data_IF_457336841043
#
_entry.id   IF_457336841043
#
_cell.length_a   1.000
_cell.length_b   1.000
_cell.length_c   1.000
_cell.angle_alpha   90.00
_cell.angle_beta   90.00
_cell.angle_gamma   90.00
#
_symmetry.space_group_name_H-M   'P 1'
#
loop_
_entity.id
_entity.type
_entity.pdbx_description
1 polymer ?
#
# COMPACT_ATOMS: atom_id res chain seq x y z
N UNK A 1 -17.52 6.22 9.35
CA UNK A 1 -17.31 7.17 8.60
C UNK A 1 -16.42 6.79 7.50
N UNK A 2 -15.14 6.19 7.94
CA UNK A 2 -14.37 5.30 7.12
C UNK A 2 -14.43 4.23 5.89
N UNK A 3 -15.31 4.07 6.08
CA UNK A 3 -16.19 2.76 5.56
C UNK A 3 -16.92 3.47 3.89
N UNK A 4 -17.14 4.64 4.13
CA UNK A 4 -17.82 5.82 2.78
C UNK A 4 -16.92 6.92 2.43
N UNK A 5 -15.80 6.39 2.90
CA UNK A 5 -14.72 6.95 2.39
C UNK A 5 -13.51 6.01 1.07
N UNK A 6 -12.74 6.86 0.20
CA UNK A 6 -12.33 6.04 -1.05
C UNK A 6 -10.42 6.03 -0.39
N UNK A 7 -9.96 6.76 0.87
CA UNK A 7 -9.22 7.06 1.46
C UNK A 7 -8.97 7.91 3.12
N UNK A 8 -7.86 7.06 4.10
CA UNK A 8 -8.22 7.50 4.77
C UNK A 8 -6.91 8.55 5.12
N UNK A 9 -6.70 9.72 5.61
CA UNK A 9 -5.75 10.06 5.94
C UNK A 9 -4.95 9.93 7.50
N UNK A 10 -4.09 9.95 8.20
CA UNK A 10 -3.57 9.88 9.41
C UNK A 10 -2.24 10.77 9.52
N UNK A 11 -2.68 11.67 9.94
CA UNK A 11 -1.67 12.60 10.44
C UNK A 11 -0.70 12.22 11.35
N UNK A 12 0.21 13.23 11.61
CA UNK A 12 1.50 12.91 12.89
C UNK A 12 1.13 13.07 14.09
N UNK A 13 0.20 14.19 14.17
CA UNK A 13 -0.82 13.95 15.96
C UNK A 13 -1.23 12.73 16.23
N UNK A 14 -1.94 12.31 15.27
CA UNK A 14 -2.78 11.16 15.74
C UNK A 14 -1.53 9.92 15.68
N UNK A 15 -0.60 10.38 14.84
CA UNK A 15 0.29 8.93 15.21
C UNK A 15 1.61 9.12 15.99
N UNK A 16 1.16 10.40 16.82
CA UNK A 16 2.45 10.17 17.81
C UNK A 16 1.38 9.88 19.59
N UNK A 17 -0.08 9.81 19.56
CA UNK A 17 -0.57 9.19 20.63
C UNK A 17 -0.83 7.84 20.63
N UNK A 18 -0.16 7.15 21.45
CA UNK A 18 -0.18 5.50 21.56
C UNK A 18 -1.71 4.76 21.33
N UNK A 19 -2.73 5.19 22.93
CA UNK A 19 -3.48 4.45 22.57
C UNK A 19 -4.57 4.55 21.68
N UNK A 20 -4.28 6.10 20.91
CA UNK A 20 -5.72 6.64 20.00
C UNK A 20 -4.99 6.02 18.73
N UNK A 21 -3.61 5.72 18.03
CA UNK A 21 -3.12 5.46 17.31
C UNK A 21 -3.53 4.07 17.00
N UNK A 22 -3.16 3.20 17.92
CA UNK A 22 -3.48 1.66 17.48
C UNK A 22 -4.74 1.35 17.40
N UNK A 23 -6.12 2.24 18.13
CA UNK A 23 -7.39 2.03 17.86
C UNK A 23 -7.58 2.72 16.47
N UNK A 24 -7.01 3.45 16.41
CA UNK A 24 -7.27 4.19 15.08
C UNK A 24 -6.79 3.37 13.56
N UNK A 25 -6.11 2.76 13.76
CA UNK A 25 -5.70 1.80 12.20
C UNK A 25 -6.10 0.66 12.59
N UNK A 26 -6.13 -0.02 13.57
CA UNK A 26 -7.19 -1.35 13.81
C UNK A 26 -8.30 -1.03 13.28
N UNK A 27 -9.05 -0.39 13.49
CA UNK A 27 -10.61 0.42 13.04
C UNK A 27 -10.60 0.25 11.44
N UNK A 28 -9.60 1.41 10.92
CA UNK A 28 -9.14 1.14 9.42
C UNK A 28 -9.43 0.38 9.03
N UNK A 29 -7.64 -0.51 9.35
CA UNK A 29 -7.29 -1.92 8.10
C UNK A 29 -8.69 -2.54 8.53
N UNK A 30 -8.99 -3.02 9.93
CA UNK A 30 -10.06 -3.81 9.91
C UNK A 30 -11.54 -4.06 9.90
N UNK A 31 -12.20 -2.62 9.88
CA UNK A 31 -13.20 -2.11 9.90
C UNK A 31 -13.96 -1.91 8.49
N UNK A 32 -12.72 -0.72 8.16
CA UNK A 32 -13.06 -0.08 6.79
C UNK A 32 -13.09 -0.97 5.42
N UNK A 33 -11.97 -1.79 5.26
CA UNK A 33 -12.26 -2.19 3.84
C UNK A 33 -11.40 -1.24 3.47
N UNK A 34 -10.96 -0.04 3.39
CA UNK A 34 -10.56 1.07 2.65
C UNK A 34 -8.60 1.17 2.67
N UNK A 35 -8.07 1.97 1.90
CA UNK A 35 -6.76 2.30 2.11
C UNK A 35 -6.42 3.71 2.80
N UNK A 36 -4.99 3.38 3.90
CA UNK A 36 -4.99 4.49 4.98
C UNK A 36 -3.29 5.08 4.17
N UNK A 37 -3.68 6.37 4.28
CA UNK A 37 -2.28 6.89 4.14
C UNK A 37 -1.74 7.72 5.65
N UNK A 38 -0.65 7.19 6.09
CA UNK A 38 0.17 7.39 7.15
C UNK A 38 1.43 8.72 6.80
N UNK A 39 0.99 10.11 7.21
CA UNK A 39 1.92 10.60 7.12
C UNK A 39 2.64 11.34 8.43
N UNK A 40 3.63 11.33 8.27
CA UNK A 40 4.77 11.08 9.42
C UNK A 40 4.84 12.20 9.45
N UNK A 41 5.69 13.16 10.75
CA UNK A 41 5.87 13.90 11.01
C UNK A 41 7.00 14.70 10.08
N UNK A 42 6.74 16.06 9.57
CA UNK A 42 7.39 16.53 8.96
C UNK A 42 7.31 15.89 7.22
N UNK A 43 6.72 15.05 6.72
CA UNK A 43 5.62 14.90 5.35
C UNK A 43 4.74 15.57 5.31
N UNK A 44 4.45 16.00 3.91
CA UNK A 44 3.25 16.21 3.19
C UNK A 44 2.54 14.97 2.62
N UNK A 45 1.68 15.07 3.01
CA UNK A 45 0.58 14.01 1.91
C UNK A 45 0.40 14.52 0.47
N UNK A 46 0.86 13.68 -0.41
CA UNK A 46 0.70 13.79 -1.89
C UNK A 46 0.27 12.36 -2.24
N UNK A 47 -0.82 12.06 -3.55
CA UNK A 47 -1.45 11.47 -4.57
C UNK A 47 -0.02 11.20 -5.46
N UNK A 48 0.29 11.81 -5.63
CA UNK A 48 1.30 11.64 -6.94
C UNK A 48 2.86 11.68 -5.82
N UNK A 49 3.48 11.01 -5.62
CA UNK A 49 4.61 10.58 -5.46
C UNK A 49 5.26 10.15 -6.60
N UNK A 50 6.38 10.49 -6.67
CA UNK A 50 7.38 10.09 -7.88
C UNK A 50 8.28 8.89 -8.26
N UNK A 51 8.05 8.80 -6.55
CA UNK A 51 9.22 7.27 -6.65
C UNK A 51 8.74 5.98 -5.59
N UNK A 52 8.27 5.50 -5.72
CA UNK A 52 7.37 4.04 -4.57
C UNK A 52 7.60 3.19 -5.13
N UNK A 53 8.17 2.52 -3.75
CA UNK A 53 8.18 1.07 -3.21
C UNK A 53 6.78 0.42 -3.26
N UNK A 54 6.53 -1.00 -3.13
CA UNK A 54 5.93 -1.73 -3.33
C UNK A 54 6.40 -2.90 -2.52
N UNK A 55 5.68 -3.37 -1.26
CA UNK A 55 6.43 -4.79 -0.76
C UNK A 55 5.04 -5.80 -1.10
N UNK A 56 5.88 -6.72 -1.77
CA UNK A 56 4.95 -7.64 -2.15
C UNK A 56 5.52 -9.06 -1.72
N UNK A 57 4.36 -10.09 -1.51
CA UNK A 57 4.10 -11.07 -1.22
C UNK A 57 3.19 -11.97 -1.77
N UNK A 58 3.03 -11.70 -2.60
CA UNK A 58 1.65 -12.73 -3.93
C UNK A 58 0.44 -12.77 -2.48
N UNK A 59 0.27 -12.37 -1.58
CA UNK A 59 -1.19 -12.36 -0.72
C UNK A 59 -1.92 -12.03 -1.56
N UNK A 60 -3.58 -11.70 -1.21
CA UNK A 60 -4.49 -10.82 -1.44
C UNK A 60 -4.33 -9.58 -0.80
N UNK A 61 -3.87 -9.47 0.25
CA UNK A 61 -3.57 -7.77 0.87
C UNK A 61 -3.11 -7.17 0.00
N UNK A 62 -1.78 -7.73 -0.48
CA UNK A 62 -0.55 -7.01 -1.29
C UNK A 62 -1.39 -6.72 -2.66
N UNK A 63 -1.90 -7.89 -3.25
CA UNK A 63 -2.94 -7.75 -4.69
C UNK A 63 -3.71 -6.18 -4.26
N UNK A 64 -4.58 -6.25 -3.27
CA UNK A 64 -5.68 -5.23 -3.20
C UNK A 64 -4.96 -4.09 -2.99
N UNK A 65 -3.68 -4.22 -1.89
CA UNK A 65 -3.28 -2.89 -1.88
C UNK A 65 -2.66 -1.88 -3.10
N UNK A 66 -1.96 -3.16 -3.99
CA UNK A 66 -1.58 -2.19 -5.27
C UNK A 66 -2.61 -1.93 -6.45
N UNK A 67 -3.89 -2.91 -6.25
CA UNK A 67 -4.89 -2.42 -7.33
C UNK A 67 -5.80 -0.92 -6.88
N UNK A 68 -6.23 -1.32 -5.17
CA UNK A 68 -5.92 0.34 -4.93
C UNK A 68 -5.75 1.55 -5.17
N UNK A 69 -4.05 1.34 -5.19
CA UNK A 69 -3.33 2.17 -5.33
C UNK A 69 -2.68 2.43 -6.91
N UNK A 70 -3.48 1.83 -7.55
CA UNK A 70 -3.27 1.64 -9.24
C UNK A 70 -2.87 3.45 -10.00
N UNK A 71 -3.64 3.91 -9.61
CA UNK A 71 -3.76 5.22 -10.05
C UNK A 71 -2.36 6.39 -9.41
N UNK A 72 -1.73 6.08 -8.27
CA UNK A 72 -1.19 6.57 -7.73
C UNK A 72 0.72 5.71 -7.91
N UNK A 73 0.59 4.05 -8.40
CA UNK A 73 1.59 3.98 -8.84
C UNK A 73 2.05 4.15 -10.60
N UNK A 74 0.62 3.79 -11.25
CA UNK A 74 0.50 4.52 -12.96
C UNK A 74 1.18 5.47 -13.40
N UNK A 75 1.29 6.85 -11.83
CA UNK A 75 1.83 7.95 -12.55
C UNK A 75 2.67 8.38 -11.28
N UNK A 76 3.31 7.26 -11.10
CA UNK A 76 4.92 7.83 -10.52
C UNK A 76 5.75 7.28 -11.64
N UNK A 77 7.20 8.11 -11.52
CA UNK A 77 8.26 8.12 -12.22
C UNK A 77 9.06 6.94 -12.57
N UNK A 78 9.16 6.20 -11.27
CA UNK A 78 9.59 4.88 -10.91
C UNK A 78 8.49 4.24 -9.43
N UNK A 79 8.55 2.87 -9.87
CA UNK A 79 7.86 2.06 -9.08
C UNK A 79 9.08 0.74 -8.28
N UNK A 80 9.56 0.35 -7.91
CA UNK A 80 10.42 -0.87 -7.03
C UNK A 80 9.96 -1.51 -6.77
N UNK A 81 9.64 -3.03 -6.97
CA UNK A 81 8.94 -3.86 -6.23
C UNK A 81 9.62 -4.60 -5.29
N UNK A 82 9.73 -4.49 -3.96
CA UNK A 82 10.67 -5.39 -3.03
C UNK A 82 9.57 -6.66 -2.33
N UNK A 83 10.36 -7.87 -2.35
CA UNK A 83 10.39 -9.15 -1.99
C UNK A 83 11.73 -9.49 -0.86
N UNK A 84 11.02 -10.30 -0.24
CA UNK A 84 11.92 -11.07 0.55
C UNK A 84 11.63 -12.82 1.04
N UNK A 85 12.69 -13.12 0.40
CA UNK A 85 12.39 -14.45 0.54
C UNK A 85 12.03 -14.94 -0.80
N UNK A 86 11.71 -14.57 -2.01
CA UNK A 86 10.31 -15.16 -2.79
C UNK A 86 10.96 -16.42 -3.47
N UNK A 87 9.47 -17.27 -2.94
CA UNK A 87 9.23 -19.14 -3.12
C UNK A 87 9.12 -18.86 -5.15
N UNK A 88 10.09 -19.37 -6.06
CA UNK A 88 10.04 -19.71 -7.07
C UNK A 88 8.23 -20.89 -7.09
N UNK A 89 7.53 -20.34 -7.59
CA UNK A 89 6.31 -21.76 -7.44
C UNK A 89 4.88 -20.85 -8.15
N UNK A 90 3.80 -21.71 -8.87
CA UNK A 90 2.74 -21.02 -9.71
C UNK A 90 1.50 -20.70 -8.90
N UNK A 91 1.46 -20.55 -7.73
CA UNK A 91 0.64 -20.56 -6.52
C UNK A 91 0.95 -18.99 -5.94
N UNK A 92 1.80 -18.35 -5.95
CA UNK A 92 2.12 -17.09 -5.15
C UNK A 92 2.74 -16.31 -6.41
N UNK A 93 4.15 -16.64 -6.72
CA UNK A 93 5.69 -15.56 -7.56
C UNK A 93 5.03 -16.01 -8.89
N UNK A 94 4.87 -17.20 -9.69
CA UNK A 94 5.08 -17.52 -10.66
C UNK A 94 6.23 -18.23 -10.86
N UNK A 95 6.80 -17.91 -12.03
CA UNK A 95 8.38 -18.64 -12.64
C UNK A 95 9.24 -17.64 -12.24
N UNK A 96 9.54 -16.30 -11.91
CA UNK A 96 10.18 -15.05 -12.10
C UNK A 96 9.01 -14.31 -11.41
N UNK A 97 9.69 -14.22 -9.83
CA UNK A 97 8.88 -13.85 -9.06
C UNK A 97 8.59 -11.77 -8.85
N UNK A 98 7.56 -11.21 -9.59
CA UNK A 98 7.54 -10.10 -9.17
C UNK A 98 7.05 -9.84 -10.82
N UNK A 99 7.52 -10.63 -11.73
CA UNK A 99 7.32 -10.51 -12.96
C UNK A 99 6.05 -9.64 -13.46
N UNK A 100 5.13 -10.56 -13.00
CA UNK A 100 3.99 -10.49 -13.45
C UNK A 100 2.88 -9.13 -12.56
N UNK A 101 3.48 -8.75 -11.50
CA UNK A 101 3.11 -7.45 -11.02
C UNK A 101 4.04 -6.30 -11.80
N UNK A 102 5.43 -6.65 -12.39
CA UNK A 102 6.03 -5.57 -13.10
C UNK A 102 5.40 -5.37 -14.35
N UNK A 103 5.26 -6.13 -14.95
CA UNK A 103 4.14 -6.51 -16.07
C UNK A 103 2.92 -5.86 -16.19
N UNK A 104 1.98 -5.63 -15.15
CA UNK A 104 1.02 -5.44 -14.78
C UNK A 104 0.90 -4.09 -14.31
N UNK A 105 2.04 -3.40 -13.80
CA UNK A 105 2.18 -1.91 -13.41
C UNK A 105 2.32 -1.17 -14.91
N UNK A 106 3.11 -1.80 -15.93
CA UNK A 106 3.56 -1.10 -16.80
C UNK A 106 2.71 -0.88 -17.96
N UNK A 107 1.69 -1.55 -17.69
CA UNK A 107 0.29 -1.24 -18.82
C UNK A 107 0.22 0.15 -18.67
#
# INVERSE_FOLDING_TARGET
RARYADLTIVGPEMLASGLLKDKVLAGCLFSSGKPILLVPQGARATLKPKRVLVAWDASLEASRAVREALDILSSADEVRIAMIDPIEDERHHGAEPGADLAAYLSR
#
